data_IF_692913857634
#
_entry.id   IF_692913857634
#
_cell.length_a   1.000
_cell.length_b   1.000
_cell.length_c   1.000
_cell.angle_alpha   90.00
_cell.angle_beta   90.00
_cell.angle_gamma   90.00
#
_symmetry.space_group_name_H-M   'P 1'
#
loop_
_entity.id
_entity.type
_entity.pdbx_description
1 polymer ?
#
# COMPACT_ATOMS: atom_id res chain seq x y z
N UNK A 1 4.09 1.17 -4.68
CA UNK A 1 4.47 2.66 -4.35
C UNK A 1 2.62 2.96 -4.09
N UNK A 2 2.82 4.12 -3.03
CA UNK A 2 1.69 4.99 -2.89
C UNK A 2 1.13 6.19 -4.18
N UNK A 3 0.40 5.78 -4.64
CA UNK A 3 -0.36 7.24 -5.59
C UNK A 3 -1.45 7.92 -4.93
N UNK A 4 -2.20 7.99 -4.03
CA UNK A 4 -3.50 9.04 -3.66
C UNK A 4 -4.01 8.47 -2.56
N UNK A 5 -4.34 9.62 -1.55
CA UNK A 5 -5.38 9.10 -0.44
C UNK A 5 -7.03 8.94 -1.18
N UNK A 6 -7.85 7.62 -0.77
CA UNK A 6 -9.21 7.43 -0.59
C UNK A 6 -9.55 7.92 0.56
N UNK A 7 -9.32 8.45 1.54
CA UNK A 7 -10.68 8.97 3.08
C UNK A 7 -9.15 8.56 3.52
N UNK A 8 -9.79 8.86 4.90
CA UNK A 8 -9.29 9.09 6.51
C UNK A 8 -8.23 7.54 6.67
N UNK A 9 -7.05 7.70 6.36
CA UNK A 9 -6.13 6.45 6.82
C UNK A 9 -6.15 5.21 5.47
N UNK A 10 -6.47 5.64 4.20
CA UNK A 10 -6.90 4.98 3.17
C UNK A 10 -6.33 5.67 1.99
N UNK A 11 -5.42 4.54 1.53
CA UNK A 11 -4.81 4.95 0.35
C UNK A 11 -4.61 3.96 -1.14
N UNK A 12 -4.07 4.23 -1.97
CA UNK A 12 -4.28 2.93 -3.38
C UNK A 12 -2.96 3.37 -3.60
N UNK A 13 -2.19 2.36 -4.23
CA UNK A 13 -0.88 1.89 -4.77
C UNK A 13 -1.06 1.27 -5.96
N UNK A 14 0.34 0.87 -6.51
CA UNK A 14 0.43 0.16 -7.29
C UNK A 14 1.62 -1.06 -6.81
N UNK A 15 2.19 -1.87 -7.24
CA UNK A 15 2.97 -2.98 -6.54
C UNK A 15 3.93 -3.23 -7.96
N UNK A 16 5.31 -3.00 -7.48
CA UNK A 16 6.87 -2.84 -8.54
C UNK A 16 6.45 -3.83 -9.71
N UNK A 17 5.34 -4.73 -9.70
CA UNK A 17 6.11 -5.93 -10.35
C UNK A 17 4.82 -5.67 -11.47
N UNK A 18 3.60 -4.45 -11.45
CA UNK A 18 2.72 -4.46 -12.18
C UNK A 18 2.63 -4.11 -13.97
N UNK A 19 2.11 -5.02 -14.49
CA UNK A 19 2.94 -4.47 -16.55
C UNK A 19 0.96 -3.73 -17.14
N UNK A 20 1.51 -2.99 -17.53
CA UNK A 20 0.53 -1.82 -17.41
C UNK A 20 -1.47 -2.14 -17.58
N UNK A 21 -1.56 -3.28 -18.65
CA UNK A 21 -2.82 -4.08 -19.01
C UNK A 21 -3.44 -4.56 -17.80
N UNK A 22 -2.93 -5.51 -16.74
CA UNK A 22 -3.83 -6.43 -15.79
C UNK A 22 -3.16 -6.25 -14.21
N UNK A 23 -4.06 -5.29 -13.56
CA UNK A 23 -3.37 -4.94 -12.30
C UNK A 23 -4.27 -4.47 -11.30
N UNK A 24 -4.54 -5.47 -10.78
CA UNK A 24 -5.10 -5.36 -9.36
C UNK A 24 -4.77 -4.01 -8.42
N UNK A 25 -5.83 -2.97 -8.07
CA UNK A 25 -5.30 -1.89 -6.92
C UNK A 25 -4.82 -2.19 -5.82
N UNK A 26 -3.67 -1.66 -5.25
CA UNK A 26 -3.19 -2.07 -3.96
C UNK A 26 -3.84 -1.50 -2.95
N UNK A 27 -5.09 -1.42 -1.53
CA UNK A 27 -5.79 -0.73 -1.17
C UNK A 27 -5.13 -1.02 -0.11
N UNK A 28 -4.63 0.25 0.73
CA UNK A 28 -3.72 0.30 1.91
C UNK A 28 -4.12 1.15 2.99
N UNK A 29 -4.34 -0.09 3.87
CA UNK A 29 -5.06 1.20 5.31
C UNK A 29 -3.81 1.26 6.32
N UNK A 30 -3.27 2.72 6.54
CA UNK A 30 -2.44 3.40 7.24
C UNK A 30 -2.40 4.42 7.67
N UNK A 31 -1.87 5.12 8.62
CA UNK A 31 -1.52 6.84 8.89
C UNK A 31 -0.27 7.04 8.67
N UNK A 32 0.12 8.26 8.24
CA UNK A 32 1.47 8.86 8.02
C UNK A 32 2.13 8.15 6.70
N UNK A 33 1.20 8.24 6.16
CA UNK A 33 1.38 7.85 4.24
C UNK A 33 1.67 8.89 3.61
N UNK A 34 3.06 8.61 2.39
CA UNK A 34 2.62 10.15 2.08
C UNK A 34 2.63 9.42 0.22
N UNK A 35 2.00 10.47 -0.78
CA UNK A 35 2.35 10.04 -2.28
C UNK A 35 3.67 10.24 -2.48
N UNK A 36 3.66 8.81 -3.04
CA UNK A 36 5.03 8.57 -4.13
C UNK A 36 6.52 7.65 -2.86
N UNK A 37 5.84 7.66 -2.09
CA UNK A 37 7.03 6.76 -1.16
C UNK A 37 6.42 4.77 -1.13
N UNK A 38 7.60 4.45 -0.92
CA UNK A 38 7.54 2.96 -0.86
C UNK A 38 7.03 2.51 0.06
N UNK A 39 5.85 2.30 0.85
CA UNK A 39 5.42 1.60 1.93
C UNK A 39 5.21 -0.14 2.17
N UNK A 40 6.00 -0.45 2.92
CA UNK A 40 5.67 -1.74 3.67
C UNK A 40 4.22 -2.52 3.60
N UNK A 41 3.49 -3.21 2.77
CA UNK A 41 2.24 -3.72 2.82
C UNK A 41 2.27 -5.31 2.90
N UNK A 42 0.96 -5.49 4.42
CA UNK A 42 0.67 -7.11 4.72
C UNK A 42 0.09 -7.28 4.16
N UNK A 43 -0.42 -7.73 2.61
CA UNK A 43 -1.53 -8.41 2.39
C UNK A 43 -2.65 -8.99 3.36
N UNK A 44 -3.62 -8.70 3.66
CA UNK A 44 -4.37 -9.34 4.41
C UNK A 44 -5.76 -10.33 3.46
N UNK A 45 -5.96 -9.46 2.88
CA UNK A 45 -7.45 -10.66 1.57
C UNK A 45 -6.61 -9.82 0.31
N UNK A 46 -7.45 -10.90 -0.80
CA UNK A 46 -7.71 -10.57 -1.95
C UNK A 46 -9.36 -10.54 -2.62
N UNK A 47 -9.37 -9.29 -2.84
CA UNK A 47 -10.76 -9.44 -3.73
C UNK A 47 -10.43 -9.43 -5.01
N UNK A 48 -11.59 -9.95 -5.83
CA UNK A 48 -11.77 -10.33 -7.33
C UNK A 48 -11.11 -9.31 -7.97
N UNK A 49 -10.38 -8.05 -7.68
CA UNK A 49 -9.42 -7.43 -8.78
C UNK A 49 -8.95 -6.81 -7.18
N UNK A 50 -8.91 -6.40 -6.78
CA UNK A 50 -8.05 -5.84 -5.73
C UNK A 50 -7.89 -6.60 -4.70
N UNK A 51 -6.14 -6.14 -4.30
CA UNK A 51 -5.19 -6.40 -3.06
C UNK A 51 -6.19 -5.57 -1.92
N UNK A 52 -5.98 -5.85 -0.19
CA UNK A 52 -6.43 -5.45 0.49
C UNK A 52 -5.34 -5.31 1.71
N UNK A 53 -4.28 -4.90 1.94
CA UNK A 53 -3.32 -4.65 2.77
C UNK A 53 -3.32 -3.63 3.83
N UNK A 54 -2.53 -4.01 4.83
CA UNK A 54 -2.30 -3.20 5.98
C UNK A 54 -0.93 -2.22 6.06
N UNK A 55 -0.83 -1.71 6.36
CA UNK A 55 0.71 -0.93 6.26
C UNK A 55 1.19 -1.45 7.77
N UNK A 56 1.95 -2.72 7.84
CA UNK A 56 3.19 -2.84 8.98
C UNK A 56 4.17 -1.87 8.81
N UNK A 57 4.09 -0.69 9.49
CA UNK A 57 4.90 0.20 9.34
C UNK A 57 6.48 -0.69 9.47
N UNK A 58 7.69 0.75 8.84
CA UNK A 58 8.76 0.13 8.97
C UNK A 58 8.97 -0.09 10.64
N UNK A 59 9.62 -1.19 10.57
CA UNK A 59 10.19 -1.62 12.21
C UNK A 59 11.61 -0.42 12.10
N UNK A 60 11.38 1.03 12.46
CA UNK A 60 12.39 1.85 12.72
C UNK A 60 13.73 1.17 13.66
N UNK A 61 14.80 1.13 12.62
CA UNK A 61 16.08 0.94 13.04
C UNK A 61 16.47 1.87 13.52
N UNK A 62 15.71 2.75 14.68
CA UNK A 62 16.34 3.76 15.49
C UNK A 62 16.89 3.55 17.34
N UNK A 63 16.75 1.99 16.91
CA UNK A 63 17.17 1.63 17.96
C UNK A 63 18.83 0.79 17.94
N UNK A 64 19.65 1.73 18.13
CA UNK A 64 21.30 1.50 17.94
C UNK A 64 22.32 2.63 18.59
#
# INVERSE_FOLDING_TARGET
MIENSLGKDVWWGRSYRDSPDIDPRVIVKGRDLNPGTFAQVQVTRAATYDLIGIHTGNRSSRDY
#
